data_IF_120679383132
#
_entry.id   IF_120679383132
#
_cell.length_a   1.000
_cell.length_b   1.000
_cell.length_c   1.000
_cell.angle_alpha   90.00
_cell.angle_beta   90.00
_cell.angle_gamma   90.00
#
_symmetry.space_group_name_H-M   'P 1'
#
loop_
_entity.id
_entity.type
_entity.pdbx_description
1 polymer ?
#
# COMPACT_ATOMS: atom_id res chain seq x y z
N UNK A 1 -20.98 15.99 10.48
CA UNK A 1 -20.21 15.56 11.74
C UNK A 1 -19.72 14.30 12.14
N UNK A 2 -20.70 13.16 12.00
CA UNK A 2 -20.71 12.09 12.45
C UNK A 2 -20.16 11.32 11.90
N UNK A 3 -20.37 10.78 10.44
CA UNK A 3 -20.18 10.34 9.11
C UNK A 3 -18.25 11.10 8.58
N UNK A 4 -17.90 12.34 9.26
CA UNK A 4 -17.03 13.13 8.67
C UNK A 4 -15.54 12.37 10.25
N UNK A 5 -16.03 12.46 11.24
CA UNK A 5 -15.29 12.40 12.25
C UNK A 5 -15.11 9.72 11.88
N UNK A 6 -16.39 9.19 11.77
CA UNK A 6 -16.52 7.96 11.15
C UNK A 6 -15.07 8.08 10.26
N UNK A 7 -15.07 8.39 9.04
CA UNK A 7 -14.36 8.59 7.79
C UNK A 7 -13.13 9.03 8.50
N UNK A 8 -13.03 9.68 9.27
CA UNK A 8 -11.26 9.76 9.62
C UNK A 8 -10.88 8.51 10.67
N UNK A 9 -11.63 8.27 11.67
CA UNK A 9 -11.27 6.98 12.39
C UNK A 9 -11.04 5.78 11.26
N UNK A 10 -11.74 5.46 10.53
CA UNK A 10 -11.71 4.38 9.47
C UNK A 10 -10.07 4.55 8.81
N UNK A 11 -9.78 5.62 8.01
CA UNK A 11 -8.74 5.81 7.45
C UNK A 11 -7.33 6.30 8.27
N UNK A 12 -7.49 6.48 9.70
CA UNK A 12 -6.48 6.33 10.69
C UNK A 12 -6.21 4.98 10.82
N UNK A 13 -7.22 3.99 11.06
CA UNK A 13 -7.29 2.71 11.10
C UNK A 13 -6.38 1.92 10.60
N UNK A 14 -6.87 2.08 9.04
CA UNK A 14 -6.53 1.63 7.54
C UNK A 14 -4.91 1.76 7.44
N UNK A 15 -4.41 3.09 7.89
CA UNK A 15 -3.24 3.37 7.89
C UNK A 15 -2.45 3.23 9.05
N UNK A 16 -2.55 3.22 10.32
CA UNK A 16 -1.79 2.78 11.42
C UNK A 16 -1.83 1.61 11.93
N UNK A 17 -2.95 0.62 11.44
CA UNK A 17 -2.88 -0.97 11.97
C UNK A 17 -1.81 -1.64 11.38
N UNK A 18 -2.06 -1.53 9.81
CA UNK A 18 -0.94 -2.35 8.99
C UNK A 18 0.60 -1.66 9.33
N UNK A 19 0.90 -0.64 9.37
CA UNK A 19 1.92 0.09 10.06
C UNK A 19 2.66 -0.41 11.60
N UNK A 20 1.78 -0.68 12.21
CA UNK A 20 1.83 -1.55 13.84
C UNK A 20 2.11 -3.03 13.73
N UNK A 21 1.19 -3.57 12.66
CA UNK A 21 1.23 -5.00 12.09
C UNK A 21 2.58 -5.12 11.69
N UNK A 22 3.42 -3.98 10.81
CA UNK A 22 4.22 -4.80 9.65
C UNK A 22 5.83 -4.76 11.15
N UNK A 23 5.48 -3.87 11.95
CA UNK A 23 6.83 -3.96 13.31
C UNK A 23 6.65 -5.16 13.70
N UNK A 24 5.94 -5.50 13.62
CA UNK A 24 6.11 -7.02 14.17
C UNK A 24 6.50 -8.57 13.28
N UNK A 25 7.72 -8.86 13.13
CA UNK A 25 8.32 -10.14 13.25
C UNK A 25 7.77 -11.42 13.28
N UNK A 26 6.38 -11.10 12.02
CA UNK A 26 5.09 -12.01 12.34
C UNK A 26 5.23 -13.29 11.35
N UNK A 27 5.51 -14.12 11.98
CA UNK A 27 5.18 -15.84 10.64
C UNK A 27 3.83 -15.24 9.56
N UNK A 28 2.82 -14.39 9.71
CA UNK A 28 1.48 -13.88 8.71
C UNK A 28 2.55 -13.47 7.65
N UNK A 29 3.08 -12.46 7.63
CA UNK A 29 3.69 -11.38 7.71
C UNK A 29 4.38 -12.03 6.27
N UNK A 30 5.23 -12.96 6.92
CA UNK A 30 6.43 -13.46 5.79
C UNK A 30 5.45 -14.50 5.06
N UNK A 31 4.86 -15.18 5.44
CA UNK A 31 3.58 -15.81 4.53
C UNK A 31 3.33 -14.86 3.48
N UNK A 32 2.36 -14.00 3.99
CA UNK A 32 1.89 -13.22 3.31
C UNK A 32 3.15 -12.33 1.49
N UNK A 33 3.92 -12.32 2.19
CA UNK A 33 5.22 -11.56 1.45
C UNK A 33 5.98 -12.99 0.27
N UNK A 34 5.52 -14.06 1.07
CA UNK A 34 6.05 -14.95 0.17
C UNK A 34 4.96 -15.57 -1.33
N UNK A 35 3.88 -15.65 -0.28
CA UNK A 35 2.70 -15.74 -1.68
C UNK A 35 2.41 -14.66 -2.36
N UNK A 36 2.99 -13.31 -1.94
CA UNK A 36 2.58 -12.19 -3.12
C UNK A 36 3.87 -12.55 -4.17
N UNK A 37 4.98 -12.91 -3.71
CA UNK A 37 6.62 -13.32 -4.37
C UNK A 37 6.36 -14.14 -5.51
N UNK A 38 5.92 -15.12 -4.78
CA UNK A 38 5.80 -16.63 -5.92
C UNK A 38 4.91 -16.50 -7.09
N UNK A 39 3.67 -15.62 -6.50
CA UNK A 39 2.34 -15.48 -7.30
C UNK A 39 1.66 -14.38 -8.48
N UNK A 40 1.88 -14.29 -9.60
CA UNK A 40 1.77 -13.03 -10.48
C UNK A 40 0.39 -12.62 -10.24
N UNK A 41 -0.56 -13.63 -10.01
CA UNK A 41 -1.67 -13.21 -9.88
C UNK A 41 -2.27 -12.60 -8.65
N UNK A 42 -1.46 -12.84 -7.22
CA UNK A 42 -1.64 -12.33 -5.79
C UNK A 42 -1.03 -11.27 -6.30
N UNK A 43 -0.22 -10.58 -6.95
CA UNK A 43 0.51 -9.60 -6.98
C UNK A 43 -1.18 -8.51 -8.08
N UNK A 44 -1.83 -8.88 -8.59
CA UNK A 44 -2.45 -8.41 -9.44
C UNK A 44 -3.95 -8.23 -8.47
N UNK A 45 -3.86 -9.43 -7.40
CA UNK A 45 -5.25 -9.24 -6.94
C UNK A 45 -5.04 -8.18 -5.58
N UNK A 46 -3.97 -8.31 -5.11
CA UNK A 46 -3.45 -6.89 -4.37
C UNK A 46 -3.66 -5.68 -4.76
N UNK A 47 -3.06 -5.28 -6.08
CA UNK A 47 -3.20 -4.09 -6.86
C UNK A 47 -4.83 -4.07 -7.20
N UNK A 48 -5.71 -4.77 -7.01
CA UNK A 48 -7.15 -4.43 -7.31
C UNK A 48 -7.75 -4.37 -5.70
N UNK A 49 -7.22 -4.94 -4.71
CA UNK A 49 -7.56 -4.76 -3.35
C UNK A 49 -7.44 -3.19 -2.81
N UNK A 50 -6.08 -2.57 -3.65
CA UNK A 50 -5.50 -1.26 -3.53
C UNK A 50 -6.83 -0.66 -3.96
N UNK A 51 -6.83 -0.49 -5.05
CA UNK A 51 -8.14 0.53 -6.25
C UNK A 51 -9.37 0.20 -5.60
N UNK A 52 -10.18 -1.14 -4.80
CA UNK A 52 -10.96 -1.08 -4.28
C UNK A 52 -11.03 -0.33 -2.89
N UNK A 53 -9.93 -0.34 -2.05
CA UNK A 53 -9.65 0.77 -0.78
C UNK A 53 -9.72 2.24 -1.44
N UNK A 54 -9.15 2.40 -2.23
CA UNK A 54 -9.08 3.79 -2.84
C UNK A 54 -10.93 4.21 -3.37
N UNK A 55 -11.39 3.08 -4.02
CA UNK A 55 -12.86 3.49 -4.22
C UNK A 55 -13.76 3.72 -3.34
N UNK A 56 -13.52 2.60 -2.09
CA UNK A 56 -14.60 3.32 -1.50
C UNK A 56 -14.22 4.45 -0.21
N UNK A 57 -12.70 4.54 -0.73
CA UNK A 57 -12.29 6.51 0.24
C UNK A 57 -13.29 7.26 -0.58
N UNK A 58 -13.23 7.19 -2.05
CA UNK A 58 -13.73 8.37 -2.93
C UNK A 58 -15.25 8.46 -2.94
N UNK A 59 -15.63 6.94 -2.67
CA UNK A 59 -17.43 7.19 -2.62
C UNK A 59 -17.83 7.81 -1.61
N UNK A 60 -17.35 7.39 -0.33
CA UNK A 60 -17.31 7.55 1.02
C UNK A 60 -17.02 9.44 0.90
N UNK A 61 -16.22 9.67 0.78
CA UNK A 61 -15.46 11.01 0.63
C UNK A 61 -16.34 12.17 -0.37
N UNK A 62 -16.61 11.84 -1.53
CA UNK A 62 -17.40 12.61 -2.17
C UNK A 62 -19.22 13.14 -2.17
N UNK A 63 -19.33 12.23 -1.19
CA UNK A 63 -20.85 12.37 -0.33
C UNK A 63 -20.61 13.67 0.35
N UNK A 64 -19.15 13.78 1.22
CA UNK A 64 -19.59 14.41 2.24
C UNK A 64 -18.96 16.07 1.90
N UNK A 65 -17.99 16.14 1.09
CA UNK A 65 -17.07 16.96 0.35
C UNK A 65 -17.83 17.34 -0.95
N UNK A 66 -18.66 18.37 -1.23
CA UNK A 66 -18.77 18.88 -3.04
C UNK A 66 -18.31 19.98 -2.98
N UNK A 67 -17.58 19.99 -3.77
CA UNK A 67 -16.84 21.44 -3.97
C UNK A 67 -14.99 21.47 -3.69
N UNK A 68 -14.41 20.65 -3.26
CA UNK A 68 -13.12 20.42 -2.98
C UNK A 68 -12.23 20.05 -4.81
N UNK A 69 -10.94 20.25 -4.46
CA UNK A 69 -10.65 19.94 -6.12
C UNK A 69 -9.76 19.02 -5.56
N UNK A 70 -9.63 18.27 -4.48
CA UNK A 70 -9.23 17.24 -4.19
C UNK A 70 -9.43 16.28 -4.85
N UNK A 71 -10.81 15.66 -4.37
CA UNK A 71 -11.61 14.42 -5.60
C UNK A 71 -10.90 14.56 -6.54
N UNK A 72 -11.31 15.57 -7.56
CA UNK A 72 -11.14 15.51 -8.83
C UNK A 72 -9.23 15.20 -9.37
N UNK A 73 -8.49 15.61 -8.24
CA UNK A 73 -7.17 14.94 -8.30
C UNK A 73 -6.67 13.71 -7.91
N UNK A 74 -7.60 13.26 -6.83
CA UNK A 74 -7.63 11.94 -6.50
C UNK A 74 -8.15 10.64 -7.41
N UNK A 75 -8.99 11.30 -8.06
CA UNK A 75 -9.47 10.53 -9.28
C UNK A 75 -8.95 10.23 -10.13
N UNK A 76 -8.27 10.82 -10.76
CA UNK A 76 -7.56 10.52 -11.72
C UNK A 76 -6.16 9.75 -11.12
N UNK A 77 -5.58 10.19 -9.89
CA UNK A 77 -4.75 9.18 -9.30
C UNK A 77 -5.69 7.28 -9.51
N UNK A 78 -6.81 7.25 -9.01
CA UNK A 78 -7.72 5.97 -8.83
C UNK A 78 -7.45 5.56 -10.24
N UNK A 79 -8.15 6.37 -11.09
CA UNK A 79 -8.11 6.41 -13.05
C UNK A 79 -6.83 5.91 -13.34
N UNK A 80 -5.24 5.96 -12.65
CA UNK A 80 -4.08 5.56 -13.00
C UNK A 80 -3.83 3.77 -12.37
N UNK A 81 -4.32 3.96 -11.38
CA UNK A 81 -4.32 2.35 -10.73
C UNK A 81 -5.44 1.73 -11.07
N UNK A 82 -6.16 1.83 -12.47
CA UNK A 82 -7.11 0.86 -12.45
C UNK A 82 -6.13 -0.51 -13.36
N UNK A 83 -5.44 0.03 -13.56
CA UNK A 83 -4.10 -1.28 -14.83
C UNK A 83 -3.44 -1.62 -13.83
N UNK A 84 -3.71 -2.95 -13.99
CA UNK A 84 -2.75 -3.40 -12.30
C UNK A 84 -0.95 -4.03 -12.90
N UNK A 85 -1.31 -3.77 -14.37
CA UNK A 85 0.58 -3.79 -14.57
C UNK A 85 1.12 -2.22 -14.31
N UNK A 86 0.60 -1.28 -14.32
CA UNK A 86 1.23 -0.29 -13.81
C UNK A 86 1.09 0.65 -12.46
N UNK A 87 0.20 -0.39 -11.57
CA UNK A 87 0.01 -0.26 -10.08
C UNK A 87 1.37 -1.27 -9.57
N UNK A 88 1.52 -2.57 -9.62
CA UNK A 88 2.68 -3.43 -9.59
C UNK A 88 3.99 -2.56 -9.57
N UNK A 89 3.82 -1.93 -11.18
CA UNK A 89 5.45 -1.14 -11.25
C UNK A 89 5.60 -0.10 -10.38
N UNK A 90 4.60 0.68 -10.31
CA UNK A 90 4.50 1.80 -9.28
C UNK A 90 4.92 1.62 -7.73
N UNK A 91 4.29 0.45 -7.50
CA UNK A 91 4.45 0.07 -5.85
C UNK A 91 6.04 -0.59 -5.88
N UNK A 92 6.44 -1.56 -6.55
CA UNK A 92 7.64 -1.58 -6.80
C UNK A 92 8.79 -0.59 -7.19
N UNK A 93 8.95 0.31 -7.60
CA UNK A 93 9.32 1.67 -7.60
C UNK A 93 9.89 2.17 -6.47
N UNK A 94 8.61 2.61 -5.90
CA UNK A 94 8.21 3.19 -4.50
C UNK A 94 9.15 2.61 -3.71
N UNK A 95 8.65 1.41 -3.85
CA UNK A 95 10.00 0.55 -2.44
C UNK A 95 11.53 0.05 -2.78
N UNK A 96 11.45 -0.02 -4.16
CA UNK A 96 13.29 -0.08 -4.64
C UNK A 96 13.76 1.21 -3.90
N UNK A 97 12.79 2.09 -3.79
CA UNK A 97 13.87 3.66 -3.50
C UNK A 97 13.32 4.16 -1.72
N UNK A 98 14.15 4.38 -1.16
CA UNK A 98 13.47 5.18 0.40
C UNK A 98 13.47 6.52 0.25
N UNK A 99 14.45 7.47 -0.89
CA UNK A 99 14.01 8.49 -0.83
C UNK A 99 12.82 8.76 -1.67
N UNK A 100 12.51 7.82 -2.79
CA UNK A 100 11.07 8.08 -3.92
C UNK A 100 9.74 7.97 -2.10
N UNK A 101 9.93 6.86 -1.60
CA UNK A 101 8.89 6.65 -0.27
C UNK A 101 9.19 7.55 0.07
N UNK A 102 10.34 7.80 1.19
CA UNK A 102 9.97 9.04 2.07
C UNK A 102 9.50 10.62 1.81
N UNK A 103 9.59 10.89 -0.38
CA UNK A 103 9.18 11.68 -0.42
C UNK A 103 7.43 11.67 -0.88
N UNK A 104 7.40 10.54 -1.11
CA UNK A 104 5.52 10.28 -1.48
C UNK A 104 5.12 10.33 0.12
N UNK A 105 5.62 10.19 1.32
CA UNK A 105 5.15 10.40 2.73
C UNK A 105 5.00 11.73 2.51
N UNK A 106 6.23 12.25 2.52
CA UNK A 106 5.72 14.23 2.66
C UNK A 106 4.83 14.51 1.99
N UNK A 107 4.71 14.27 0.99
CA UNK A 107 3.70 15.12 0.23
C UNK A 107 2.74 14.37 0.42
N UNK A 108 2.06 13.22 0.84
CA UNK A 108 1.04 12.95 1.31
C UNK A 108 0.62 13.55 2.70
N UNK A 109 1.42 14.11 3.54
CA UNK A 109 1.40 14.84 4.90
C UNK A 109 1.11 16.19 4.51
N UNK A 110 1.96 16.91 3.62
CA UNK A 110 1.40 17.92 2.76
C UNK A 110 -0.09 17.82 2.21
N UNK A 111 -0.10 17.24 1.78
CA UNK A 111 -1.84 17.27 0.90
C UNK A 111 -2.97 17.15 1.55
N UNK A 112 -2.34 16.30 2.78
CA UNK A 112 -3.50 15.65 4.03
C UNK A 112 -3.96 17.16 4.45
N UNK A 113 -2.80 17.93 4.93
CA UNK A 113 -2.68 19.13 6.13
C UNK A 113 -3.29 20.36 4.80
N UNK A 114 -2.85 20.58 3.76
CA UNK A 114 -3.76 21.43 2.28
C UNK A 114 -5.28 21.43 2.69
N UNK A 115 -6.05 22.84 2.60
CA UNK A 115 -7.08 22.29 2.46
C UNK A 115 -7.79 22.32 0.61
N UNK A 116 -8.86 21.48 1.11
CA UNK A 116 -9.23 20.95 -0.15
C UNK A 116 -8.65 20.12 -0.66
N UNK A 117 -7.22 19.40 -0.08
CA UNK A 117 -6.45 18.24 -0.28
C UNK A 117 -6.67 16.91 -0.06
N UNK A 118 -7.13 17.12 1.29
CA UNK A 118 -7.17 16.05 1.98
C UNK A 118 -7.15 14.50 1.45
N UNK A 119 -8.26 14.33 0.27
CA UNK A 119 -8.62 13.21 -0.73
C UNK A 119 -7.08 12.83 -1.13
N UNK A 120 -6.54 13.58 -1.80
CA UNK A 120 -4.91 13.08 -1.90
C UNK A 120 -4.08 12.98 -1.45
N UNK A 121 -4.07 13.52 0.05
CA UNK A 121 -3.05 12.52 0.91
C UNK A 121 -3.55 11.51 1.28
N UNK A 122 -4.51 10.96 1.44
CA UNK A 122 -5.27 10.06 1.83
C UNK A 122 -4.91 9.17 0.90
N UNK A 123 -4.85 9.30 -0.10
CA UNK A 123 -4.86 8.80 -1.84
C UNK A 123 -3.37 8.12 -1.64
N UNK A 124 -2.45 9.10 -1.66
CA UNK A 124 -1.23 8.59 -1.50
C UNK A 124 -1.17 7.44 -0.32
N UNK A 125 -1.25 8.61 0.91
CA UNK A 125 -1.26 7.38 1.86
C UNK A 125 -1.37 5.92 1.97
N UNK A 126 -2.54 5.89 1.40
CA UNK A 126 -3.20 4.34 0.34
C UNK A 126 -2.08 3.80 -0.49
N UNK A 127 -1.12 4.07 -1.54
CA UNK A 127 -0.40 4.10 -2.63
C UNK A 127 0.80 3.57 -1.19
N UNK A 128 1.36 4.73 -0.72
CA UNK A 128 2.10 4.69 0.06
C UNK A 128 2.19 2.97 1.37
N UNK A 129 1.51 2.90 1.35
CA UNK A 129 1.31 2.24 2.50
C UNK A 129 0.65 0.61 1.86
N UNK A 130 0.15 0.57 0.73
CA UNK A 130 0.47 -0.47 -0.73
C UNK A 130 2.00 -0.95 -0.90
N UNK A 131 2.63 0.24 -0.74
CA UNK A 131 4.13 -0.49 -1.19
C UNK A 131 5.47 -0.19 -0.46
N UNK A 132 4.71 -0.46 1.12
CA UNK A 132 5.51 -0.50 1.95
C UNK A 132 5.22 -2.51 2.67
N UNK A 133 3.65 -2.88 1.83
CA UNK A 133 3.53 -3.97 1.86
C UNK A 133 4.30 -5.06 0.66
N UNK A 134 4.38 -3.81 -0.53
CA UNK A 134 5.04 -4.87 -1.00
C UNK A 134 6.44 -5.87 -1.40
N UNK A 135 6.43 -6.50 -2.34
CA UNK A 135 7.68 -7.40 -2.18
C UNK A 135 8.68 -6.81 -2.85
N UNK A 136 9.72 -6.75 -1.55
CA UNK A 136 11.03 -5.94 -2.87
C UNK A 136 11.43 -6.91 -4.07
N UNK A 137 12.37 -6.40 -5.02
CA UNK A 137 12.90 -7.22 -5.65
C UNK A 137 13.82 -8.33 -5.58
N UNK A 138 14.80 -8.16 -4.39
CA UNK A 138 15.61 -8.86 -3.93
C UNK A 138 14.46 -10.48 -3.72
N UNK A 139 13.58 -10.53 -3.14
CA UNK A 139 12.62 -11.47 -2.44
C UNK A 139 12.09 -12.15 -3.81
N UNK A 140 11.68 -11.63 -4.51
CA UNK A 140 11.21 -11.87 -6.00
C UNK A 140 11.93 -12.78 -6.54
N UNK A 141 13.01 -12.26 -6.38
CA UNK A 141 14.49 -13.20 -6.89
C UNK A 141 14.88 -14.16 -6.59
N UNK A 142 15.01 -13.93 -4.95
CA UNK A 142 15.36 -15.31 -4.30
C UNK A 142 14.28 -16.34 -4.16
N UNK A 143 13.17 -15.81 -4.19
CA UNK A 143 11.61 -16.93 -4.17
C UNK A 143 11.57 -17.42 -5.98
N UNK A 144 12.00 -16.80 -6.76
CA UNK A 144 12.04 -17.76 -8.11
C UNK A 144 13.79 -18.71 -8.21
N UNK A 145 14.32 -18.44 -7.41
CA UNK A 145 15.43 -18.86 -7.51
C UNK A 145 15.50 -20.00 -6.84
N UNK A 146 14.56 -20.23 -5.48
CA UNK A 146 14.52 -21.57 -4.88
C UNK A 146 13.23 -21.91 -4.47
N UNK A 147 12.81 -22.30 -5.72
CA UNK A 147 11.28 -22.87 -5.81
C UNK A 147 10.91 -23.88 -4.85
N UNK A 148 11.57 -24.83 -4.16
CA UNK A 148 11.58 -26.04 -3.53
C UNK A 148 12.33 -25.80 -2.19
N UNK A 149 11.86 -24.53 -1.81
CA UNK A 149 11.97 -24.52 -0.03
C UNK A 149 10.25 -25.27 0.55
N UNK A 150 10.57 -26.49 1.24
CA UNK A 150 9.22 -27.23 1.20
C UNK A 150 9.65 -26.91 2.88
N UNK A 151 10.45 -25.95 3.87
CA UNK A 151 10.60 -25.87 4.90
C UNK A 151 10.42 -24.63 5.37
N UNK A 152 9.66 -24.28 5.96
CA UNK A 152 9.13 -22.96 6.32
C UNK A 152 9.53 -22.09 7.72
N UNK A 153 10.66 -22.62 8.05
CA UNK A 153 11.48 -22.48 9.36
C UNK A 153 12.62 -21.92 8.62
N UNK A 154 13.01 -22.62 8.25
CA UNK A 154 14.44 -22.10 7.35
C UNK A 154 14.22 -21.02 6.46
N UNK A 155 13.51 -21.10 5.79
CA UNK A 155 13.13 -19.84 4.94
C UNK A 155 12.19 -18.59 5.96
N UNK A 156 11.99 -18.53 6.72
CA UNK A 156 11.04 -17.85 7.83
C UNK A 156 12.39 -16.78 8.23
N UNK A 157 13.77 -17.60 8.67
CA UNK A 157 14.76 -17.24 9.21
C UNK A 157 15.61 -16.06 7.89
N UNK A 158 15.71 -17.06 6.80
CA UNK A 158 16.44 -15.73 6.25
C UNK A 158 15.74 -14.48 5.30
N UNK A 159 14.27 -14.77 5.14
CA UNK A 159 13.53 -14.02 5.01
C UNK A 159 13.30 -12.82 5.82
N UNK A 160 12.92 -13.22 7.19
CA UNK A 160 13.21 -12.28 8.28
C UNK A 160 14.26 -11.42 8.27
N UNK A 161 15.68 -11.93 8.31
CA UNK A 161 16.48 -11.29 8.07
C UNK A 161 17.32 -10.36 6.72
N UNK A 162 16.55 -10.41 5.32
CA UNK A 162 16.21 -9.66 4.56
C UNK A 162 15.27 -8.70 4.73
N UNK A 163 13.94 -9.03 5.17
CA UNK A 163 12.95 -8.10 5.11
C UNK A 163 13.09 -6.71 6.74
N UNK A 164 14.02 -7.48 7.24
CA UNK A 164 13.98 -6.44 8.28
C UNK A 164 14.95 -6.19 8.86
N UNK A 165 16.26 -6.25 8.01
CA UNK A 165 17.52 -5.24 7.63
C UNK A 165 17.55 -4.48 7.06
#
# INVERSE_FOLDING_TARGET
>A
MILTILNLIIVSLVLWLPLFAYGRRSRRMVVFCQRMARSENNRKLFGYGLLILVLMFHATYHGICMGDFGPYASTAIALWLVSPKRTIRLLRDIRASQSVLAFIGILALITTLAPGMYSVGVTLGYVLLAAVFYPSKTIEEHVKDNPVYTNYDELEEETVKRYFA
#
